data_IF_477053056233
#
_entry.id   IF_477053056233
#
_cell.length_a   1.000
_cell.length_b   1.000
_cell.length_c   1.000
_cell.angle_alpha   90.00
_cell.angle_beta   90.00
_cell.angle_gamma   90.00
#
_symmetry.space_group_name_H-M   'P 1'
#
loop_
_entity.id
_entity.type
_entity.pdbx_description
1 polymer ?
#
# COMPACT_ATOMS: atom_id res chain seq x y z
N UNK A 1 9.47 -2.15 -2.85
CA UNK A 1 9.53 -1.71 -1.19
C UNK A 1 9.62 -0.19 -1.91
N UNK A 2 9.04 0.60 -0.95
CA UNK A 2 8.55 2.15 -0.91
C UNK A 2 9.27 2.89 0.27
N UNK A 3 10.54 3.73 0.46
CA UNK A 3 10.71 4.43 1.33
C UNK A 3 10.47 5.77 1.23
N UNK A 4 9.29 6.19 2.78
CA UNK A 4 9.28 7.47 2.96
C UNK A 4 9.91 8.52 3.83
N UNK A 5 10.82 9.02 2.85
CA UNK A 5 11.40 10.03 3.72
C UNK A 5 12.44 9.39 5.25
N UNK A 6 12.64 8.13 4.41
CA UNK A 6 13.44 7.52 5.59
C UNK A 6 13.09 6.64 6.83
N UNK A 7 11.97 7.45 7.30
CA UNK A 7 11.03 7.01 8.57
C UNK A 7 10.29 5.58 8.41
N UNK A 8 9.48 5.83 7.25
CA UNK A 8 8.37 4.77 6.90
C UNK A 8 8.58 4.02 5.34
N UNK A 9 8.85 2.67 5.87
CA UNK A 9 9.12 1.71 4.80
C UNK A 9 7.26 0.73 4.60
N UNK A 10 7.13 1.06 3.13
CA UNK A 10 6.15 0.18 2.66
C UNK A 10 6.59 -0.85 2.12
N UNK A 11 6.15 -2.06 2.72
CA UNK A 11 6.65 -3.44 2.27
C UNK A 11 5.15 -4.17 1.89
N UNK A 12 4.95 -4.09 0.40
CA UNK A 12 4.14 -4.26 -0.34
C UNK A 12 3.99 -5.75 -1.39
N UNK A 13 3.27 -6.56 -1.30
CA UNK A 13 3.33 -8.01 -1.57
C UNK A 13 2.04 -8.44 -2.27
N UNK A 14 1.71 -8.45 -3.85
CA UNK A 14 0.68 -8.32 -4.81
C UNK A 14 0.48 -9.81 -4.73
N UNK A 15 -0.59 -10.18 -4.70
CA UNK A 15 -1.42 -11.62 -4.63
C UNK A 15 -2.29 -11.38 -5.86
N UNK A 16 -2.96 -11.14 -6.90
CA UNK A 16 -3.78 -10.59 -8.02
C UNK A 16 -4.40 -11.71 -8.67
N UNK A 17 -3.23 -13.05 -8.63
CA UNK A 17 -4.13 -14.26 -8.81
C UNK A 17 -4.78 -15.50 -8.11
N UNK A 18 -4.84 -14.60 -6.78
CA UNK A 18 -5.72 -15.48 -5.95
C UNK A 18 -7.19 -15.59 -5.98
N UNK A 19 -8.33 -16.67 -6.06
CA UNK A 19 -9.53 -16.52 -6.31
C UNK A 19 -10.38 -15.68 -4.62
N UNK A 20 -11.28 -15.27 -4.69
CA UNK A 20 -11.79 -14.78 -3.30
C UNK A 20 -12.39 -16.15 -2.72
N UNK A 21 -12.33 -17.58 -3.00
CA UNK A 21 -12.52 -18.82 -2.19
C UNK A 21 -11.38 -19.34 -1.45
N UNK A 22 -10.35 -18.79 -1.95
CA UNK A 22 -8.39 -19.24 -1.52
C UNK A 22 -8.04 -18.20 -0.28
N UNK A 23 -7.48 -19.22 0.63
CA UNK A 23 -6.67 -18.50 1.34
C UNK A 23 -5.02 -18.16 2.09
N UNK A 24 -4.82 -17.07 2.72
CA UNK A 24 -3.30 -17.00 2.43
C UNK A 24 -2.34 -17.92 2.88
N UNK A 25 -1.64 -18.92 2.39
CA UNK A 25 -0.13 -19.48 2.56
C UNK A 25 0.58 -19.45 2.97
N UNK A 26 1.26 -20.39 4.08
CA UNK A 26 2.41 -20.07 4.37
C UNK A 26 3.40 -19.45 3.46
N UNK A 27 3.62 -19.83 2.39
CA UNK A 27 4.32 -19.45 1.15
C UNK A 27 4.47 -17.88 1.07
N UNK A 28 3.26 -17.63 1.16
CA UNK A 28 2.70 -15.56 0.82
C UNK A 28 3.09 -15.49 1.85
N UNK A 29 2.69 -15.58 2.89
CA UNK A 29 3.05 -14.63 4.02
C UNK A 29 4.77 -14.77 4.73
N UNK A 30 5.08 -15.82 4.41
CA UNK A 30 6.82 -15.90 4.39
C UNK A 30 7.41 -15.03 3.51
N UNK A 31 7.00 -14.55 2.15
CA UNK A 31 7.50 -13.66 1.03
C UNK A 31 7.40 -12.07 1.77
N UNK A 32 6.39 -11.94 2.28
CA UNK A 32 6.41 -10.88 2.81
C UNK A 32 7.14 -10.46 4.36
N UNK A 33 7.11 -10.93 4.97
CA UNK A 33 8.52 -11.43 5.72
C UNK A 33 9.56 -11.38 5.67
N UNK A 34 10.07 -11.62 4.63
CA UNK A 34 11.45 -11.71 3.98
C UNK A 34 11.71 -10.20 3.20
N UNK A 35 10.27 -9.80 3.38
CA UNK A 35 10.57 -8.63 2.75
C UNK A 35 10.98 -7.06 4.01
N UNK A 36 10.02 -7.98 4.43
CA UNK A 36 10.46 -6.77 6.27
C UNK A 36 11.58 -7.48 6.91
N UNK A 37 12.30 -8.42 6.76
CA UNK A 37 13.51 -8.57 7.25
C UNK A 37 14.94 -7.80 6.22
N UNK A 38 14.48 -8.02 5.23
CA UNK A 38 15.47 -7.27 4.06
C UNK A 38 15.30 -5.37 4.68
N UNK A 39 14.32 -5.15 4.55
CA UNK A 39 14.28 -3.82 5.06
C UNK A 39 14.88 -3.40 6.96
N UNK A 40 14.64 -4.35 7.65
CA UNK A 40 15.18 -4.08 9.06
C UNK A 40 16.90 -4.36 8.70
N UNK A 41 17.21 -4.85 7.76
CA UNK A 41 19.20 -5.23 7.93
C UNK A 41 19.38 -4.33 7.02
N UNK A 42 18.94 -3.65 6.07
CA UNK A 42 19.07 -2.70 4.72
C UNK A 42 19.02 -1.34 4.84
N UNK A 43 18.30 -1.47 6.28
CA UNK A 43 17.27 0.60 5.90
C UNK A 43 17.65 0.92 7.31
N UNK A 44 17.60 2.14 7.41
CA UNK A 44 17.00 2.91 9.01
C UNK A 44 15.75 3.58 9.05
N UNK A 45 14.80 2.38 8.64
CA UNK A 45 13.65 2.82 8.31
C UNK A 45 12.71 2.65 9.47
N UNK A 46 12.71 4.13 10.43
CA UNK A 46 11.52 4.20 12.34
C UNK A 46 10.44 3.15 12.04
N UNK A 47 9.32 2.52 10.89
CA UNK A 47 8.52 1.91 10.98
C UNK A 47 8.61 1.34 9.38
N UNK A 48 8.34 -0.27 9.67
CA UNK A 48 8.08 -0.70 8.51
C UNK A 48 6.68 -1.16 8.34
N UNK A 49 5.75 -1.08 7.24
CA UNK A 49 3.94 -1.00 7.17
C UNK A 49 3.75 -2.22 6.55
N UNK A 50 4.44 -3.94 6.72
CA UNK A 50 3.79 -5.31 5.75
C UNK A 50 2.28 -5.29 5.03
N UNK A 51 2.21 -4.99 3.64
CA UNK A 51 1.01 -5.08 3.13
C UNK A 51 0.80 -6.25 2.15
N UNK A 52 -0.15 -7.18 2.16
CA UNK A 52 -0.90 -7.62 0.98
C UNK A 52 -1.49 -7.27 0.14
N UNK A 53 -1.65 -7.05 -1.18
CA UNK A 53 -2.90 -6.69 -2.08
C UNK A 53 -3.40 -7.83 -2.26
N UNK A 54 -4.80 -8.03 -2.30
CA UNK A 54 -5.23 -9.32 -2.63
C UNK A 54 -6.37 -9.02 -1.96
N UNK A 55 -7.96 -10.54 -2.55
CA UNK A 55 -8.90 -10.28 -1.77
C UNK A 55 -8.98 -10.69 0.13
N UNK A 56 -9.54 -10.27 0.38
CA UNK A 56 -9.93 -10.14 1.62
C UNK A 56 -10.58 -11.33 2.64
N UNK A 57 -9.52 -12.40 2.02
CA UNK A 57 -9.73 -13.99 2.39
C UNK A 57 -8.59 -14.31 3.51
N UNK A 58 -9.18 -15.10 5.01
CA UNK A 58 -8.39 -15.75 6.00
C UNK A 58 -6.79 -16.23 6.05
N UNK A 59 -5.99 -16.18 6.36
CA UNK A 59 -4.75 -17.08 6.62
C UNK A 59 -5.30 -18.41 6.80
N UNK A 60 -4.83 -19.27 5.97
CA UNK A 60 -4.32 -20.68 6.36
C UNK A 60 -3.43 -20.69 7.68
N UNK A 61 -4.22 -21.12 8.78
CA UNK A 61 -3.56 -21.95 10.11
C UNK A 61 -2.52 -22.25 10.32
N UNK A 62 -1.79 -22.74 8.84
CA UNK A 62 -0.48 -22.88 9.43
C UNK A 62 0.70 -21.50 8.50
N UNK A 63 -0.24 -20.60 7.78
CA UNK A 63 0.69 -19.23 8.26
C UNK A 63 1.45 -18.46 8.63
N UNK A 64 0.23 -17.99 10.25
CA UNK A 64 0.86 -17.69 11.20
C UNK A 64 1.01 -16.30 10.79
N UNK A 65 0.34 -15.03 10.21
CA UNK A 65 0.58 -13.88 9.66
C UNK A 65 1.57 -13.34 10.77
N UNK A 66 2.24 -11.85 10.64
CA UNK A 66 2.47 -11.24 11.72
C UNK A 66 1.11 -10.45 12.27
N UNK A 67 1.44 -9.71 13.34
CA UNK A 67 0.43 -9.05 13.95
C UNK A 67 -0.02 -7.63 13.25
N UNK A 68 0.80 -6.67 12.44
CA UNK A 68 1.05 -5.93 11.67
C UNK A 68 0.58 -6.26 10.10
N UNK A 69 0.64 -7.51 9.76
CA UNK A 69 0.07 -7.44 7.97
C UNK A 69 -1.47 -6.78 7.77
N UNK A 70 -1.24 -6.10 6.82
CA UNK A 70 -2.45 -5.69 6.61
C UNK A 70 -2.62 -5.66 5.25
N UNK A 71 -4.00 -6.23 4.90
CA UNK A 71 -4.63 -6.81 3.58
C UNK A 71 -5.32 -5.37 2.60
N UNK A 72 -5.16 -5.49 1.67
CA UNK A 72 -5.83 -4.23 0.66
C UNK A 72 -6.18 -4.68 -0.50
N UNK A 73 -7.21 -4.25 -0.44
CA UNK A 73 -7.76 -5.46 -1.82
C UNK A 73 -7.29 -4.42 -3.24
N UNK A 74 -7.14 -4.91 -4.52
CA UNK A 74 -6.47 -4.45 -5.75
C UNK A 74 -7.45 -2.95 -5.92
N UNK A 75 -8.78 -3.35 -5.91
CA UNK A 75 -9.77 -2.19 -6.16
C UNK A 75 -9.07 -0.47 -5.29
N UNK A 76 -8.59 -0.90 -4.37
CA UNK A 76 -8.02 0.24 -3.35
C UNK A 76 -7.11 1.23 -4.12
N UNK A 77 -5.56 0.13 -5.03
CA UNK A 77 -4.88 0.53 -6.18
C UNK A 77 -5.68 1.43 -6.92
N UNK A 78 -6.31 0.47 -7.40
CA UNK A 78 -7.28 1.31 -8.62
C UNK A 78 -7.55 2.43 -8.55
N UNK A 79 -8.52 2.71 -7.48
CA UNK A 79 -8.32 3.78 -7.19
C UNK A 79 -7.28 4.87 -6.84
N UNK A 80 -7.03 4.41 -5.96
CA UNK A 80 -5.56 5.34 -5.78
C UNK A 80 -4.76 6.02 -7.56
N UNK A 81 -4.66 4.77 -8.52
CA UNK A 81 -4.42 4.98 -9.97
C UNK A 81 -5.16 5.96 -10.44
N UNK A 82 -6.46 5.73 -10.22
CA UNK A 82 -7.50 6.98 -10.78
C UNK A 82 -7.71 8.33 -10.41
N UNK A 83 -7.18 8.49 -9.21
CA UNK A 83 -7.05 9.52 -8.16
C UNK A 83 -5.77 10.18 -8.62
N UNK A 84 -4.55 9.30 -9.03
CA UNK A 84 -3.42 10.25 -9.18
C UNK A 84 -3.38 10.93 -11.20
N UNK A 85 -4.30 9.91 -11.78
CA UNK A 85 -4.24 9.64 -13.42
C UNK A 85 -5.02 11.76 -13.62
N UNK A 86 -6.08 11.75 -12.38
CA UNK A 86 -6.73 12.72 -12.60
C UNK A 86 -6.20 13.84 -12.26
N UNK A 87 -5.76 14.00 -11.23
CA UNK A 87 -4.96 14.97 -10.34
C UNK A 87 -3.55 15.63 -11.30
N UNK A 88 -3.01 13.87 -11.73
CA UNK A 88 -1.78 15.27 -13.24
C UNK A 88 -2.68 15.69 -14.57
N UNK A 89 -3.58 15.02 -14.56
CA UNK A 89 -4.46 15.66 -16.09
C UNK A 89 -5.15 16.90 -15.91
N UNK A 90 -5.32 17.79 -14.13
CA UNK A 90 -5.82 18.66 -13.75
C UNK A 90 -4.85 19.88 -13.47
N UNK A 91 -3.65 18.97 -13.28
CA UNK A 91 -2.26 19.80 -12.62
C UNK A 91 -1.71 20.18 -14.50
N UNK A 92 -2.04 19.32 -15.55
CA UNK A 92 -1.41 19.93 -16.84
C UNK A 92 -2.27 20.77 -17.73
N UNK A 93 -3.64 20.67 -17.18
CA UNK A 93 -4.32 21.55 -17.94
C UNK A 93 -4.12 22.89 -17.45
N UNK A 94 -4.40 23.09 -16.10
CA UNK A 94 -4.01 24.44 -15.23
C UNK A 94 -2.95 25.05 -15.17
N UNK A 95 -1.66 24.58 -15.54
CA UNK A 95 -0.58 25.11 -15.21
C UNK A 95 -0.23 25.42 -16.47
N UNK A 96 0.98 26.53 -16.10
CA UNK A 96 2.01 27.23 -16.84
C UNK A 96 3.25 26.72 -16.81
N UNK A 97 4.28 26.60 -17.15
CA UNK A 97 5.81 26.10 -16.60
C UNK A 97 6.28 26.61 -15.70
N UNK A 98 5.93 27.79 -15.11
CA UNK A 98 6.53 28.54 -13.58
C UNK A 98 5.32 28.00 -12.70
N UNK A 99 4.42 27.57 -12.86
CA UNK A 99 3.33 27.71 -11.62
C UNK A 99 3.17 26.02 -11.71
N UNK A 100 3.36 25.05 -12.35
CA UNK A 100 3.84 23.58 -12.52
C UNK A 100 3.51 23.00 -11.14
N UNK A 101 4.39 23.43 -10.28
CA UNK A 101 5.28 22.69 -8.70
C UNK A 101 4.03 22.84 -7.85
N UNK A 102 4.07 24.42 -7.96
CA UNK A 102 2.28 25.34 -7.01
C UNK A 102 1.34 24.15 -7.13
N UNK A 103 1.09 24.26 -8.31
CA UNK A 103 -0.60 23.78 -9.14
C UNK A 103 -0.64 22.04 -8.40
N UNK A 104 0.76 21.67 -9.01
CA UNK A 104 0.86 19.89 -8.51
C UNK A 104 0.76 20.29 -6.73
N UNK A 105 1.16 20.45 -6.14
CA UNK A 105 1.22 20.76 -4.95
C UNK A 105 -0.36 20.45 -3.57
N UNK A 106 -0.87 21.98 -4.50
CA UNK A 106 -2.18 22.42 -4.08
C UNK A 106 -3.29 20.74 -4.81
N UNK A 107 -2.93 20.35 -5.88
CA UNK A 107 -3.89 19.77 -6.28
C UNK A 107 -3.43 18.30 -5.42
N UNK A 108 -2.73 17.95 -5.35
CA UNK A 108 -2.04 16.69 -4.61
C UNK A 108 -2.77 16.93 -3.12
N UNK A 109 -2.49 18.03 -3.25
CA UNK A 109 -3.25 18.27 -1.36
C UNK A 109 -4.99 18.06 -1.15
N UNK A 110 -5.35 18.62 -1.85
CA UNK A 110 -6.76 18.79 -1.91
C UNK A 110 -7.48 17.23 -2.26
N UNK A 111 -6.92 16.48 -3.23
CA UNK A 111 -7.00 14.74 -3.35
C UNK A 111 -6.98 13.92 -2.41
N UNK A 112 -5.95 14.64 -1.09
CA UNK A 112 -5.46 13.40 -0.25
C UNK A 112 -4.23 12.76 -1.23
N UNK A 113 -3.52 12.76 -1.87
CA UNK A 113 -2.65 12.21 -2.50
C UNK A 113 -1.11 12.18 -1.48
N UNK A 114 -0.86 13.28 -0.84
CA UNK A 114 0.01 13.09 0.09
C UNK A 114 0.34 12.22 1.35
N UNK A 115 1.76 12.22 1.75
CA UNK A 115 1.89 10.98 2.79
C UNK A 115 1.40 11.89 4.30
N UNK A 116 0.49 11.30 4.93
CA UNK A 116 0.27 9.93 4.89
C UNK A 116 -1.07 9.46 4.69
N UNK A 117 -1.91 10.88 4.34
CA UNK A 117 -3.18 10.74 4.08
C UNK A 117 -4.02 9.82 2.80
N UNK A 118 -3.05 9.55 1.80
CA UNK A 118 -3.03 9.15 0.62
C UNK A 118 -3.03 7.27 1.23
N UNK A 119 -2.43 6.79 1.80
CA UNK A 119 -2.57 5.54 3.10
C UNK A 119 -3.15 5.76 3.66
N UNK A 120 -3.86 6.34 4.55
CA UNK A 120 -5.49 6.20 5.34
C UNK A 120 -6.24 6.26 5.02
N UNK A 121 -6.24 6.90 4.33
CA UNK A 121 -7.68 6.82 2.65
C UNK A 121 -7.57 5.33 2.64
N UNK A 122 -7.22 4.95 2.65
CA UNK A 122 -7.00 3.60 1.76
C UNK A 122 -7.96 2.46 2.90
N UNK A 123 -9.26 1.67 1.85
CA UNK A 123 -9.46 0.50 3.57
C UNK A 123 -8.38 -0.59 3.40
N UNK A 124 -7.99 -1.11 4.50
CA UNK A 124 -7.30 -1.95 4.96
C UNK A 124 -7.56 -2.72 5.93
N UNK A 125 -7.44 -4.18 5.93
CA UNK A 125 -8.02 -5.20 7.48
C UNK A 125 -6.42 -5.90 7.58
N UNK A 126 -6.27 -6.03 8.85
CA UNK A 126 -5.09 -7.17 9.02
C UNK A 126 -5.33 -8.46 9.07
N UNK A 127 -4.50 -9.11 8.64
CA UNK A 127 -4.96 -10.33 8.10
C UNK A 127 -5.38 -11.40 9.14
N UNK A 128 -5.27 -10.71 10.23
CA UNK A 128 -5.27 -11.83 11.39
C UNK A 128 -7.13 -11.74 11.83
N UNK A 129 -7.59 -10.74 11.49
CA UNK A 129 -8.96 -10.11 11.99
C UNK A 129 -9.87 -10.85 11.02
N UNK A 130 -9.41 -11.21 9.74
CA UNK A 130 -9.96 -12.02 8.51
C UNK A 130 -10.40 -13.54 9.19
N UNK A 131 -11.44 -13.78 9.68
CA UNK A 131 -11.96 -15.10 10.12
C UNK A 131 -12.78 -15.75 8.90
N UNK A 132 -12.29 -17.20 8.82
CA UNK A 132 -13.08 -18.17 8.45
C UNK A 132 -14.58 -18.65 8.78
#
# INVERSE_FOLDING_TARGET
MWLIDGSVALCIEAKTEKDDSAHYRKAEVSQLSDHVQWVQDNTSADSIVPILVGPLVPATRKANPGRDVLVIELSEFDALAQRLTSALADAATKSLPLTLRSNLMDVFTARGLLWPDVFESMSKTPLRNLTT
#
